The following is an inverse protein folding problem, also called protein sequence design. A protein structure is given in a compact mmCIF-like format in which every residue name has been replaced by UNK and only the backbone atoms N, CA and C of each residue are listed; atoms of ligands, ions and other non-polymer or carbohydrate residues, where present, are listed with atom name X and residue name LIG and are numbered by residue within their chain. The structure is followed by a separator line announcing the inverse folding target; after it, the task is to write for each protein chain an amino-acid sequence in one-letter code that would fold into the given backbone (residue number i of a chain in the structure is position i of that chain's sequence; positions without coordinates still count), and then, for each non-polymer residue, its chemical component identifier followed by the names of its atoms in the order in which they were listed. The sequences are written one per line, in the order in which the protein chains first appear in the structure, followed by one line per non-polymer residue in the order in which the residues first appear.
data_IF_810835573474
#
_entry.id   IF_810835573474
#
_cell.length_a   1.000
_cell.length_b   1.000
_cell.length_c   1.000
_cell.angle_alpha   90.00
_cell.angle_beta   90.00
_cell.angle_gamma   90.00
#
_symmetry.space_group_name_H-M   'P 1'
#
loop_
_entity.id
_entity.type
_entity.pdbx_description
1 polymer ?
#
# COMPACT_ATOMS: atom_id res chain seq x y z
N UNK A 1 -13.35 -20.35 -9.53
CA UNK A 1 -12.70 -20.34 -7.77
C UNK A 1 -12.81 -18.82 -7.74
N UNK A 2 -13.35 -18.28 -6.52
CA UNK A 2 -12.71 -17.41 -5.95
C UNK A 2 -11.43 -16.67 -4.94
N UNK A 3 -10.51 -16.45 -5.58
CA UNK A 3 -9.31 -16.21 -5.32
C UNK A 3 -8.51 -14.45 -5.35
N UNK A 4 -8.08 -14.31 -3.92
CA UNK A 4 -7.40 -13.47 -3.12
C UNK A 4 -5.72 -13.46 -3.23
N UNK A 5 -5.22 -12.34 -3.98
CA UNK A 5 -4.04 -12.10 -3.81
C UNK A 5 -3.64 -11.00 -2.85
N UNK A 6 -2.31 -11.17 -2.33
CA UNK A 6 -2.13 -10.35 -0.88
C UNK A 6 -0.42 -9.49 -1.49
N UNK A 7 -0.80 -7.92 -1.69
CA UNK A 7 0.35 -7.75 -2.00
C UNK A 7 1.10 -6.40 -0.61
N UNK A 8 2.77 -6.48 -0.76
CA UNK A 8 2.79 -5.57 0.06
C UNK A 8 3.84 -4.67 -0.46
N UNK A 9 3.65 -3.45 -0.38
CA UNK A 9 5.07 -2.40 -1.10
C UNK A 9 5.28 -1.56 -0.34
N UNK A 10 6.51 -0.53 -0.73
CA UNK A 10 6.91 0.41 -0.37
C UNK A 10 7.36 1.20 -1.31
N UNK A 11 6.55 2.49 -1.11
CA UNK A 11 6.20 3.96 -1.85
C UNK A 11 7.15 5.27 -1.00
N UNK A 12 7.64 5.56 -1.80
CA UNK A 12 8.12 7.06 -1.26
C UNK A 12 7.56 8.17 -2.15
N UNK A 13 7.19 9.74 -1.49
CA UNK A 13 6.53 10.73 -1.54
C UNK A 13 6.84 11.90 -0.89
N UNK A 14 6.95 12.92 -1.66
CA UNK A 14 7.43 14.41 -1.32
C UNK A 14 6.24 14.75 -0.39
N UNK A 15 7.09 15.57 1.16
CA UNK A 15 5.78 15.74 1.72
C UNK A 15 5.85 17.17 1.56
N UNK A 16 4.93 17.94 1.98
CA UNK A 16 4.80 19.58 1.77
C UNK A 16 5.79 20.23 2.57
N UNK A 17 6.42 19.97 3.60
CA UNK A 17 7.45 20.57 3.86
C UNK A 17 9.16 20.16 3.11
N UNK A 18 8.68 19.54 1.77
CA UNK A 18 9.90 19.48 0.91
C UNK A 18 11.00 17.88 1.40
N UNK A 19 10.34 17.19 2.44
CA UNK A 19 10.98 15.86 3.11
C UNK A 19 10.88 14.58 2.35
N UNK A 20 11.16 14.04 1.30
CA UNK A 20 11.05 13.08 1.31
C UNK A 20 10.80 11.58 2.07
N UNK A 21 9.35 11.09 2.21
CA UNK A 21 8.92 10.39 3.30
C UNK A 21 8.91 9.08 2.51
N UNK A 22 9.15 7.36 3.12
CA UNK A 22 8.85 6.45 2.56
C UNK A 22 7.94 5.80 3.68
N UNK A 23 7.22 5.14 2.88
CA UNK A 23 5.90 4.91 3.51
C UNK A 23 5.50 2.89 3.35
N UNK A 24 4.93 2.31 3.64
CA UNK A 24 4.42 0.80 3.68
C UNK A 24 2.87 0.64 3.12
N UNK A 25 2.58 0.44 2.17
CA UNK A 25 1.16 -0.13 2.08
C UNK A 25 1.21 -1.43 1.54
N UNK A 26 -0.29 -1.96 1.98
CA UNK A 26 -0.93 -3.52 1.71
C UNK A 26 -1.95 -3.06 1.11
N UNK A 27 -2.77 -4.13 0.00
CA UNK A 27 -3.75 -4.09 -0.58
C UNK A 27 -3.80 -5.56 -1.36
N UNK A 28 -4.84 -5.75 -1.23
CA UNK A 28 -5.58 -6.99 -2.12
C UNK A 28 -6.10 -6.87 -3.33
N UNK A 29 -6.22 -7.84 -4.25
CA UNK A 29 -7.20 -8.00 -5.38
C UNK A 29 -7.94 -9.01 -5.53
N UNK A 30 -8.93 -9.37 -5.32
CA UNK A 30 -10.07 -10.60 -5.21
C UNK A 30 -10.83 -10.56 -6.85
N UNK A 31 -11.02 -11.98 -7.04
CA UNK A 31 -11.86 -11.92 -8.51
C UNK A 31 -11.79 -14.02 -8.66
N UNK A 32 -11.96 -14.13 -9.92
CA UNK A 32 -11.96 -15.53 -10.17
C UNK A 32 -10.34 -15.72 -10.67
N UNK A 33 -10.11 -16.98 -9.93
CA UNK A 33 -8.00 -17.20 -10.74
C UNK A 33 -7.62 -16.83 -11.66
N UNK A 34 -8.67 -17.03 -12.80
CA UNK A 34 -7.59 -16.63 -14.36
C UNK A 34 -8.13 -15.27 -14.35
N UNK A 35 -8.66 -14.57 -13.61
CA UNK A 35 -8.63 -12.77 -14.02
C UNK A 35 -7.88 -12.07 -12.94
N UNK A 36 -7.27 -13.09 -12.29
CA UNK A 36 -6.28 -12.23 -11.10
C UNK A 36 -5.01 -11.93 -11.81
N UNK A 37 -4.82 -10.86 -11.87
CA UNK A 37 -3.38 -10.13 -12.33
C UNK A 37 -2.68 -9.98 -11.24
N UNK A 38 -1.42 -9.41 -11.46
CA UNK A 38 -0.55 -8.59 -10.50
C UNK A 38 -1.12 -7.27 -10.16
N UNK A 39 -1.23 -6.70 -9.40
CA UNK A 39 -1.61 -5.88 -8.22
C UNK A 39 -0.90 -4.55 -9.53
N UNK A 40 -1.97 -3.63 -10.54
CA UNK A 40 -0.96 -2.10 -11.30
C UNK A 40 -0.62 -0.98 -9.92
N UNK A 41 0.39 -0.91 -10.51
CA UNK A 41 1.18 -0.03 -10.21
C UNK A 41 0.97 1.34 -9.66
N UNK A 42 -0.22 1.68 -10.75
CA UNK A 42 -0.52 2.82 -10.96
C UNK A 42 -2.12 2.42 -9.71
N UNK A 43 -2.29 1.66 -8.97
CA UNK A 43 -3.63 1.97 -8.29
C UNK A 43 -2.83 2.01 -6.67
N UNK A 44 -1.69 1.30 -6.68
CA UNK A 44 -0.63 1.46 -5.49
C UNK A 44 -1.23 3.03 -5.31
N UNK A 45 -0.09 3.54 -6.50
CA UNK A 45 0.05 5.17 -6.39
C UNK A 45 -0.91 6.08 -5.87
N UNK A 46 -1.78 5.67 -6.52
CA UNK A 46 -3.13 5.90 -5.91
C UNK A 46 -3.78 5.72 -4.29
N UNK A 47 -3.68 4.87 -4.49
CA UNK A 47 -4.24 4.56 -2.72
C UNK A 47 -2.65 5.36 -2.20
N UNK A 48 -1.50 5.72 -2.16
CA UNK A 48 -0.88 6.07 -1.75
C UNK A 48 -1.02 7.68 -1.55
N UNK A 49 -1.50 8.19 -2.66
CA UNK A 49 -1.63 9.75 -2.61
C UNK A 49 -3.37 10.04 -1.94
N UNK A 50 -4.29 9.11 -1.90
CA UNK A 50 -5.04 9.06 -1.60
C UNK A 50 -5.28 9.52 -0.33
N UNK A 51 -4.49 8.53 0.69
CA UNK A 51 -4.15 8.28 1.76
C UNK A 51 -3.42 9.17 2.20
N UNK A 52 -2.43 9.75 2.23
CA UNK A 52 -1.65 11.33 2.50
C UNK A 52 -1.86 12.40 1.96
N UNK A 53 -3.14 12.37 0.87
CA UNK A 53 -2.87 13.63 0.28
C UNK A 53 -3.13 14.98 0.75
N UNK A 54 -3.00 15.12 2.23
CA UNK A 54 -3.57 16.47 3.09
C UNK A 54 -1.56 16.59 3.48
N UNK A 55 -0.87 15.70 3.54
CA UNK A 55 0.99 16.19 4.05
C UNK A 55 1.51 15.99 2.44
N UNK A 56 1.29 15.51 1.55
CA UNK A 56 2.20 15.72 0.32
C UNK A 56 1.85 16.50 -0.46
N UNK A 57 3.08 16.67 -1.48
CA UNK A 57 2.85 16.84 -3.04
C UNK A 57 1.79 16.27 -3.85
N UNK A 58 1.19 16.36 -4.86
CA UNK A 58 1.01 15.56 -6.01
C UNK A 58 1.51 14.93 -6.45
N UNK A 59 1.24 13.74 -7.03
CA UNK A 59 2.25 13.39 -8.07
C UNK A 59 3.27 13.06 -8.03
N UNK A 60 4.28 12.73 -6.67
CA UNK A 60 5.32 12.98 -6.18
C UNK A 60 5.52 11.52 -5.59
N UNK A 61 4.65 10.78 -6.05
CA UNK A 61 4.55 9.31 -5.43
C UNK A 61 5.57 8.49 -6.47
N UNK A 62 6.42 7.46 -5.64
CA UNK A 62 7.22 6.59 -6.56
C UNK A 62 7.12 4.87 -5.48
N UNK A 63 6.64 3.89 -6.27
CA UNK A 63 6.62 2.81 -6.29
C UNK A 63 8.35 2.21 -6.07
N UNK A 64 8.95 1.81 -5.12
CA UNK A 64 10.03 1.47 -4.83
C UNK A 64 10.59 -0.65 -5.09
N UNK A 65 9.14 -1.04 -4.18
CA UNK A 65 8.79 -2.60 -4.49
C UNK A 65 7.52 -3.27 -4.16
N UNK A 66 7.06 -3.75 -4.66
CA UNK A 66 5.97 -4.42 -4.60
C UNK A 66 6.09 -5.82 -4.75
N UNK A 67 5.52 -6.91 -3.58
CA UNK A 67 5.92 -8.16 -3.43
C UNK A 67 4.71 -8.73 -3.10
N UNK A 68 4.26 -10.01 -3.56
CA UNK A 68 2.99 -10.82 -3.10
C UNK A 68 3.21 -11.67 -1.95
N UNK A 69 2.16 -11.54 -0.87
CA UNK A 69 2.54 -11.76 0.61
C UNK A 69 1.42 -12.93 0.66
N UNK A 70 1.43 -13.96 1.36
CA UNK A 70 0.24 -14.56 2.35
C UNK A 70 -0.96 -13.76 2.67
N UNK A 71 -1.83 -14.39 2.90
CA UNK A 71 -2.96 -13.70 3.65
C UNK A 71 -2.68 -13.60 5.08
N UNK A 72 -1.90 -14.47 5.74
CA UNK A 72 -1.54 -14.79 6.77
C UNK A 72 -0.36 -13.52 7.36
N UNK A 73 0.38 -13.31 6.76
CA UNK A 73 1.34 -12.19 6.46
C UNK A 73 0.99 -10.89 6.03
N UNK A 74 -0.21 -10.59 5.78
CA UNK A 74 -1.01 -9.72 5.24
C UNK A 74 -1.95 -9.15 6.40
N UNK A 75 -2.53 -10.21 6.97
CA UNK A 75 -3.36 -9.77 8.12
C UNK A 75 -2.14 -9.31 9.27
N UNK A 76 -1.58 -10.23 9.50
CA UNK A 76 0.03 -9.55 10.46
C UNK A 76 0.56 -8.37 10.81
N UNK A 77 0.24 -8.31 8.96
CA UNK A 77 1.41 -6.55 9.15
C UNK A 77 -0.02 -5.80 9.45
N UNK A 78 -1.26 -5.81 9.17
CA UNK A 78 -2.41 -4.52 9.07
C UNK A 78 -2.86 -4.89 10.76
N UNK A 79 -2.41 -5.54 11.11
CA UNK A 79 -3.36 -5.85 12.41
C UNK A 79 -1.88 -4.74 13.26
N UNK A 80 -0.35 -5.25 12.70
CA UNK A 80 0.46 -4.43 13.52
C UNK A 80 0.68 -2.76 13.41
N UNK A 81 0.16 -2.66 11.99
CA UNK A 81 0.30 -1.34 11.90
C UNK A 81 -1.51 -0.51 12.08
N UNK A 82 -2.76 -1.16 12.73
CA UNK A 82 -3.03 -0.76 13.40
C UNK A 82 -2.83 -0.44 15.20
N UNK A 83 -2.25 -1.31 15.59
CA UNK A 83 -1.43 -1.05 16.94
C UNK A 83 -0.47 0.38 17.07
N UNK A 84 0.23 0.29 16.01
CA UNK A 84 0.78 1.45 16.11
C UNK A 84 0.31 3.16 16.11
N UNK A 85 -0.57 2.74 14.92
CA UNK A 85 -1.57 3.73 14.87
C UNK A 85 -2.42 4.39 15.96
N UNK A 86 -3.06 3.14 17.06
CA UNK A 86 -3.25 3.59 18.08
C UNK A 86 -2.92 4.21 19.16
N UNK A 87 -1.03 3.84 19.33
CA UNK A 87 -0.62 3.82 20.22
C UNK A 87 -0.23 5.54 20.11
N UNK A 88 -0.25 6.05 18.57
CA UNK A 88 -0.13 7.55 18.16
C UNK A 88 -0.99 8.39 18.23
N UNK A 89 -2.32 7.90 18.32
CA UNK A 89 -3.66 8.83 18.47
C UNK A 89 -3.66 8.79 20.08
#
# INVERSE_FOLDING_TARGET
MIRERYYYAVAAFMRKDGKLTYTSVTSSVKGEEKDIVFYPIMNLITDVEEKFKDDMVSGTTLIHSVIEISKEDYDAYNDRIAKINEKEG
#
